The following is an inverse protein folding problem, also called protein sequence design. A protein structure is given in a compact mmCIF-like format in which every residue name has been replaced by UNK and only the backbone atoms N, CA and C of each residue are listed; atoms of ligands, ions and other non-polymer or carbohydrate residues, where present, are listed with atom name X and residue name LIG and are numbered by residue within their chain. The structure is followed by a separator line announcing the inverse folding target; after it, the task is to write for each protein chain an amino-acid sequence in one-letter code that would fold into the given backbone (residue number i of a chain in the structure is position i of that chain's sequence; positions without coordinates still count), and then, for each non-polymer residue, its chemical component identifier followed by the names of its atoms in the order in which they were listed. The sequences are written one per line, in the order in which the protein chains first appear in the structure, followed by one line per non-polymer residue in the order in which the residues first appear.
data_IF_774560626551
#
_entry.id   IF_774560626551
#
_cell.length_a   1.000
_cell.length_b   1.000
_cell.length_c   1.000
_cell.angle_alpha   90.00
_cell.angle_beta   90.00
_cell.angle_gamma   90.00
#
_symmetry.space_group_name_H-M   'P 1'
#
loop_
_entity.id
_entity.type
_entity.pdbx_description
1 polymer ?
#
# COMPACT_ATOMS: atom_id res chain seq x y z
N UNK A 1 -24.03 -13.03 1.66
CA UNK A 1 -23.67 -13.97 2.58
C UNK A 1 -24.33 -12.99 3.79
N UNK A 2 -24.52 -13.69 5.33
CA UNK A 2 -24.85 -13.56 5.93
C UNK A 2 -23.88 -13.47 7.05
N UNK A 3 -23.07 -12.10 7.36
CA UNK A 3 -22.45 -11.94 8.50
C UNK A 3 -22.74 -12.73 9.92
N UNK A 4 -22.12 -13.76 10.28
CA UNK A 4 -22.48 -14.47 11.40
C UNK A 4 -21.83 -13.75 12.87
N UNK A 5 -22.76 -13.39 14.11
CA UNK A 5 -22.43 -13.47 15.74
C UNK A 5 -20.80 -13.55 15.60
N UNK A 6 -20.17 -14.68 15.36
CA UNK A 6 -18.88 -14.72 15.42
C UNK A 6 -17.92 -13.99 14.62
N UNK A 7 -18.46 -13.93 13.16
CA UNK A 7 -17.68 -12.25 12.52
C UNK A 7 -17.23 -11.44 13.20
N UNK A 8 -18.30 -10.75 13.80
CA UNK A 8 -18.46 -9.23 14.52
C UNK A 8 -17.78 -9.38 15.82
N UNK A 9 -18.38 -11.00 16.33
CA UNK A 9 -17.41 -10.83 17.52
C UNK A 9 -15.46 -10.82 17.58
N UNK A 10 -15.56 -11.66 16.67
CA UNK A 10 -13.99 -11.49 15.74
C UNK A 10 -13.38 -9.81 15.64
N UNK A 11 -14.26 -9.36 15.10
CA UNK A 11 -14.28 -7.75 14.47
C UNK A 11 -14.01 -6.73 15.54
N UNK A 12 -14.97 -6.91 16.15
CA UNK A 12 -15.10 -6.14 17.64
C UNK A 12 -13.74 -6.05 18.72
N UNK A 13 -13.20 -7.47 18.00
CA UNK A 13 -12.27 -7.62 19.23
C UNK A 13 -11.04 -7.35 18.85
N UNK A 14 -10.69 -7.74 17.26
CA UNK A 14 -9.35 -6.70 16.58
C UNK A 14 -9.53 -5.19 16.94
N UNK A 15 -10.65 -4.39 16.91
CA UNK A 15 -10.63 -3.37 16.71
C UNK A 15 -10.57 -2.79 17.83
N UNK A 16 -10.97 -3.29 18.92
CA UNK A 16 -10.80 -3.01 20.45
C UNK A 16 -9.34 -3.27 20.53
N UNK A 17 -8.72 -4.41 20.68
CA UNK A 17 -7.41 -4.87 20.71
C UNK A 17 -6.43 -3.56 19.75
N UNK A 18 -7.02 -3.37 18.95
CA UNK A 18 -6.06 -2.03 17.60
C UNK A 18 -6.04 -0.80 18.71
N UNK A 19 -7.17 -0.21 18.96
CA UNK A 19 -7.70 0.98 19.95
C UNK A 19 -6.70 0.77 21.51
N UNK A 20 -6.56 -0.31 21.79
CA UNK A 20 -6.01 -0.34 22.84
C UNK A 20 -4.60 -0.45 23.07
N UNK A 21 -4.13 -1.17 21.84
CA UNK A 21 -2.57 -1.04 21.38
C UNK A 21 -1.96 0.48 21.31
N UNK A 22 -3.15 1.20 20.38
CA UNK A 22 -2.64 2.39 20.10
C UNK A 22 -2.81 3.78 21.71
N UNK A 23 -4.10 3.16 22.54
CA UNK A 23 -3.82 4.16 23.43
C UNK A 23 -2.64 3.77 24.66
N UNK A 24 -2.73 2.51 24.59
CA UNK A 24 -1.17 2.19 25.14
C UNK A 24 0.34 2.50 24.82
N UNK A 25 0.21 2.54 23.83
CA UNK A 25 2.02 3.43 23.44
C UNK A 25 1.61 4.42 23.11
N UNK A 26 0.21 5.16 22.86
CA UNK A 26 0.44 7.03 23.07
C UNK A 26 0.50 7.36 24.73
N UNK A 27 0.04 6.82 25.29
CA UNK A 27 0.58 6.65 27.10
C UNK A 27 1.76 7.19 27.54
N UNK A 28 2.37 8.14 27.43
CA UNK A 28 3.75 9.22 27.63
C UNK A 28 3.95 7.90 29.20
N UNK A 29 5.68 7.40 29.01
CA UNK A 29 5.80 7.38 30.09
C UNK A 29 6.32 8.54 31.10
N UNK A 30 5.96 8.38 32.43
CA UNK A 30 6.08 9.30 33.40
C UNK A 30 7.70 9.57 33.58
N UNK A 31 7.92 10.84 33.00
CA UNK A 31 8.91 11.14 33.46
C UNK A 31 9.94 11.12 32.30
N UNK A 32 9.81 11.02 30.92
CA UNK A 32 10.66 11.24 30.11
C UNK A 32 10.07 12.52 28.89
N UNK A 33 10.85 13.44 29.09
CA UNK A 33 10.69 15.07 28.38
C UNK A 33 11.62 14.11 27.48
N UNK A 34 10.37 14.02 26.05
CA UNK A 34 10.80 13.98 24.28
C UNK A 34 11.36 14.64 23.92
N UNK A 35 12.73 14.81 23.55
CA UNK A 35 13.59 15.25 22.62
C UNK A 35 13.30 14.78 21.32
N UNK A 36 13.01 15.80 19.96
CA UNK A 36 12.20 15.74 19.17
C UNK A 36 13.81 14.42 18.41
N UNK A 37 14.95 14.31 18.78
CA UNK A 37 15.22 13.40 18.67
C UNK A 37 15.65 11.85 18.60
N UNK A 38 14.48 11.55 19.50
CA UNK A 38 14.08 10.23 19.76
C UNK A 38 13.16 9.71 19.13
N UNK A 39 12.60 10.59 18.35
CA UNK A 39 11.62 9.96 17.26
C UNK A 39 12.72 9.76 16.07
N UNK A 40 13.63 11.10 16.08
CA UNK A 40 14.10 10.52 14.42
C UNK A 40 15.79 9.67 14.54
N UNK A 41 16.35 9.34 16.34
CA UNK A 41 17.72 8.68 16.54
C UNK A 41 17.22 7.13 16.32
N UNK A 42 16.18 6.42 16.53
CA UNK A 42 15.63 5.17 15.63
C UNK A 42 16.25 5.39 14.04
N UNK A 43 16.38 6.29 13.46
CA UNK A 43 16.77 6.59 11.94
C UNK A 43 18.48 6.39 11.75
N UNK A 44 19.50 6.19 13.49
CA UNK A 44 20.49 5.88 12.96
C UNK A 44 21.01 4.37 13.87
N UNK A 45 19.96 3.95 13.64
CA UNK A 45 20.15 2.07 14.36
C UNK A 45 19.63 0.95 13.71
N UNK A 46 17.91 1.49 12.66
CA UNK A 46 17.52 0.72 12.23
C UNK A 46 18.14 -0.32 11.42
N UNK A 47 18.31 -2.17 11.37
CA UNK A 47 18.53 -2.83 10.53
C UNK A 47 18.02 -2.85 9.52
N UNK A 48 19.22 -3.52 8.55
CA UNK A 48 18.69 -2.92 7.06
C UNK A 48 17.04 -4.20 6.50
N UNK A 49 17.04 -5.11 7.30
CA UNK A 49 15.26 -5.90 7.01
C UNK A 49 14.80 -4.92 7.31
N UNK A 50 14.56 -4.30 8.50
CA UNK A 50 13.47 -3.59 9.12
C UNK A 50 12.99 -2.39 8.25
N UNK A 51 14.11 -1.70 7.70
CA UNK A 51 14.10 -0.59 6.57
C UNK A 51 13.34 -0.92 5.63
N UNK A 52 14.23 -2.08 5.06
CA UNK A 52 13.59 -2.64 4.01
C UNK A 52 12.24 -3.42 4.35
N UNK A 53 11.36 -3.79 5.16
CA UNK A 53 10.11 -4.28 5.50
C UNK A 53 9.23 -3.33 6.05
N UNK A 54 9.84 -1.97 6.05
CA UNK A 54 9.18 -0.55 6.50
C UNK A 54 8.56 -0.06 5.18
N UNK A 55 9.53 -0.15 4.34
CA UNK A 55 9.40 0.66 3.19
C UNK A 55 8.53 -0.63 2.46
N UNK A 56 8.32 -1.79 2.05
CA UNK A 56 7.38 -2.19 1.96
C UNK A 56 5.83 -2.21 2.32
N UNK A 57 5.82 -2.41 3.95
CA UNK A 57 4.66 -2.40 4.61
C UNK A 57 4.09 -0.74 4.42
N UNK A 58 4.82 0.21 4.18
CA UNK A 58 3.95 1.51 3.82
C UNK A 58 3.41 1.31 2.44
N UNK A 59 3.77 0.31 1.37
CA UNK A 59 2.85 0.26 0.12
C UNK A 59 1.98 -0.60 0.16
N UNK A 60 1.81 -1.65 1.81
CA UNK A 60 0.44 -2.52 1.58
C UNK A 60 -0.53 -1.68 2.29
N UNK A 61 -1.41 -1.86 1.24
CA UNK A 61 -3.00 -1.11 1.71
C UNK A 61 -3.78 -1.85 1.44
N UNK A 62 -5.29 -1.29 1.70
CA UNK A 62 -6.31 -1.75 1.13
C UNK A 62 -6.59 -1.38 -0.51
N UNK A 63 -6.08 -0.23 -0.93
CA UNK A 63 -5.79 0.18 -2.36
C UNK A 63 -5.28 -1.20 -3.15
N UNK A 64 -4.11 -1.45 -2.38
CA UNK A 64 -3.09 -2.94 -2.94
C UNK A 64 -3.92 -4.09 -3.17
N UNK A 65 -4.90 -4.25 -1.81
CA UNK A 65 -5.39 -5.55 -1.65
C UNK A 65 -6.38 -5.63 -2.53
N UNK A 66 -7.43 -5.13 -2.66
CA UNK A 66 -8.99 -5.24 -3.66
C UNK A 66 -8.43 -4.65 -4.78
N UNK A 67 -7.90 -3.73 -5.11
CA UNK A 67 -7.41 -2.78 -6.26
C UNK A 67 -6.43 -3.68 -7.53
N UNK A 68 -5.41 -4.57 -6.63
CA UNK A 68 -4.61 -4.94 -7.69
C UNK A 68 -5.19 -6.59 -7.97
N UNK A 69 -5.73 -6.87 -6.59
CA UNK A 69 -7.01 -8.12 -7.02
C UNK A 69 -7.51 -7.94 -8.04
N UNK A 70 -8.50 -6.96 -8.36
CA UNK A 70 -9.16 -6.58 -9.22
C UNK A 70 -8.28 -6.46 -10.67
N UNK A 71 -7.37 -6.18 -10.79
CA UNK A 71 -6.78 -5.77 -11.90
C UNK A 71 -6.09 -7.19 -12.18
N UNK A 72 -5.69 -8.26 -11.42
CA UNK A 72 -5.37 -9.41 -11.86
C UNK A 72 -6.60 -10.47 -11.95
N UNK A 73 -7.96 -10.17 -11.50
CA UNK A 73 -9.03 -11.30 -12.00
C UNK A 73 -9.27 -10.35 -13.80
N UNK A 74 -9.35 -8.78 -14.25
CA UNK A 74 -8.79 -8.22 -15.38
C UNK A 74 -8.20 -8.61 -15.98
N UNK A 75 -6.70 -8.30 -16.13
CA UNK A 75 -5.87 -8.12 -16.68
C UNK A 75 -5.01 -9.92 -16.61
N UNK A 76 -4.89 -10.01 -15.27
CA UNK A 76 -4.23 -11.45 -15.25
C UNK A 76 -2.69 -10.83 -14.35
N UNK A 77 -1.96 -11.83 -14.45
CA UNK A 77 -0.36 -11.45 -13.98
C UNK A 77 0.49 -10.73 -14.43
N UNK A 78 0.43 -9.85 -15.78
CA UNK A 78 1.25 -8.94 -16.48
C UNK A 78 1.02 -7.26 -15.17
N UNK A 79 -0.02 -7.55 -14.24
CA UNK A 79 0.21 -6.34 -13.63
C UNK A 79 1.05 -6.57 -12.92
N UNK A 80 1.51 -7.66 -12.06
CA UNK A 80 2.81 -7.90 -11.24
C UNK A 80 3.71 -7.24 -11.80
N UNK A 81 3.93 -6.54 -13.24
CA UNK A 81 4.97 -6.01 -13.69
C UNK A 81 5.53 -4.44 -12.75
N UNK A 82 4.18 -4.19 -12.60
CA UNK A 82 4.77 -3.07 -11.21
C UNK A 82 5.55 -3.09 -10.59
N UNK A 83 5.02 -3.80 -9.71
CA UNK A 83 6.15 -4.85 -8.97
C UNK A 83 7.45 -4.99 -8.78
N UNK A 84 7.34 -5.78 -10.01
CA UNK A 84 8.89 -6.36 -10.79
C UNK A 84 9.43 -5.24 -11.18
N UNK A 85 9.07 -4.71 -11.80
CA UNK A 85 9.94 -3.25 -12.02
C UNK A 85 10.00 -2.09 -11.48
N UNK A 86 9.68 -2.40 -9.90
CA UNK A 86 9.84 -1.45 -8.60
C UNK A 86 10.92 -1.86 -7.84
N UNK A 87 11.37 -3.32 -7.89
CA UNK A 87 12.18 -4.03 -7.38
C UNK A 87 13.56 -3.66 -7.82
N UNK A 88 13.62 -3.63 -9.22
CA UNK A 88 14.90 -2.99 -10.07
C UNK A 88 15.25 -1.48 -10.06
N UNK A 89 14.36 -0.62 -9.92
CA UNK A 89 13.99 0.82 -9.72
C UNK A 89 14.41 1.31 -8.21
N UNK A 90 14.18 -0.05 -7.25
CA UNK A 90 14.72 0.58 -5.77
C UNK A 90 15.99 0.50 -5.73
N UNK A 91 16.68 -0.78 -6.50
CA UNK A 91 18.08 -0.81 -6.93
C UNK A 91 18.71 0.42 -6.89
N UNK A 92 18.32 1.06 -8.55
CA UNK A 92 19.06 2.71 -9.21
C UNK A 92 18.74 3.62 -7.73
N UNK A 93 17.15 3.91 -7.35
CA UNK A 93 17.46 4.40 -5.85
C UNK A 93 18.00 4.72 -5.04
N UNK A 94 18.26 2.83 -4.83
CA UNK A 94 19.23 3.01 -3.10
C UNK A 94 21.13 2.96 -3.86
N UNK A 95 21.52 2.70 -5.33
CA UNK A 95 22.98 2.92 -5.61
C UNK A 95 22.83 4.65 -6.13
N UNK A 96 21.89 5.09 -6.64
CA UNK A 96 22.32 6.65 -7.96
C UNK A 96 21.33 7.65 -7.01
N UNK A 97 19.67 7.75 -6.11
CA UNK A 97 19.57 8.78 -5.87
C UNK A 97 19.93 9.06 -4.31
N UNK A 98 19.53 7.85 -3.21
CA UNK A 98 19.88 8.09 -2.17
C UNK A 98 21.57 8.57 -1.40
N UNK A 99 22.51 8.23 -2.60
CA UNK A 99 23.44 9.26 -2.13
C UNK A 99 23.28 10.50 -2.15
N UNK A 100 23.06 10.69 -2.78
CA UNK A 100 23.04 12.10 -3.64
C UNK A 100 21.87 13.54 -2.41
N UNK A 101 20.74 12.34 -2.32
CA UNK A 101 19.88 13.43 -1.61
C UNK A 101 20.36 12.94 0.37
N UNK A 102 21.34 12.09 0.93
CA UNK A 102 21.63 11.81 1.96
C UNK A 102 22.93 12.93 2.22
N UNK A 103 23.64 13.13 1.11
CA UNK A 103 25.45 14.08 0.71
C UNK A 103 24.29 15.46 1.28
N UNK A 104 23.32 15.86 0.46
CA UNK A 104 22.70 17.48 0.73
C UNK A 104 21.33 17.67 1.86
N UNK A 105 21.75 15.92 2.37
CA UNK A 105 20.72 16.87 3.68
C UNK A 105 18.88 17.16 3.13
N UNK A 106 18.93 16.34 2.30
CA UNK A 106 17.69 16.49 1.73
C UNK A 106 16.54 15.01 2.03
N UNK A 107 15.57 15.77 3.00
CA UNK A 107 14.82 14.99 3.60
C UNK A 107 13.12 14.94 3.32
N UNK A 108 12.80 15.57 2.17
CA UNK A 108 11.46 16.05 1.65
C UNK A 108 11.85 17.25 0.21
N UNK A 109 10.60 15.72 -0.36
CA UNK A 109 10.35 16.24 -2.40
C UNK A 109 10.10 17.69 -2.56
N UNK A 110 9.78 18.63 -1.61
CA UNK A 110 9.26 20.23 -1.60
C UNK A 110 11.07 20.77 -1.58
N UNK A 111 11.31 20.44 -0.59
CA UNK A 111 12.67 20.81 0.05
C UNK A 111 13.97 20.38 -0.89
N UNK A 112 14.10 19.76 -1.28
CA UNK A 112 14.68 19.27 -2.80
C UNK A 112 14.36 20.32 -4.11
N UNK A 113 12.79 20.39 -4.33
CA UNK A 113 12.80 21.08 -5.43
C UNK A 113 13.41 22.53 -4.95
N UNK A 114 13.14 23.28 -3.86
CA UNK A 114 13.21 24.25 -3.73
C UNK A 114 14.83 24.79 -3.73
N UNK A 115 15.43 23.77 -3.06
CA UNK A 115 17.40 23.78 -2.97
C UNK A 115 17.74 24.06 -4.88
N UNK A 116 17.26 22.87 -5.29
CA UNK A 116 17.80 22.87 -6.76
C UNK A 116 17.06 23.72 -7.59
N UNK A 117 15.83 24.69 -7.73
CA UNK A 117 15.63 25.61 -8.50
C UNK A 117 14.93 26.47 -7.70
N UNK A 118 13.60 26.74 -7.34
CA UNK A 118 13.21 27.85 -6.44
C UNK A 118 11.65 27.47 -5.88
N UNK A 119 11.56 28.75 -4.73
CA UNK A 119 10.22 28.50 -4.05
C UNK A 119 8.73 28.49 -5.49
N UNK A 120 8.64 29.22 -6.65
CA UNK A 120 7.78 28.50 -7.46
C UNK A 120 7.70 27.45 -7.65
N UNK A 121 8.67 26.47 -8.31
CA UNK A 121 8.54 25.28 -8.50
C UNK A 121 7.84 24.45 -7.25
N UNK A 122 8.72 25.12 -6.05
CA UNK A 122 8.10 24.12 -4.79
C UNK A 122 6.59 24.39 -4.74
N UNK A 123 5.81 25.70 -4.63
CA UNK A 123 4.73 25.74 -4.07
C UNK A 123 3.95 25.07 -5.37
N UNK A 124 3.92 24.93 -6.75
CA UNK A 124 3.38 24.92 -7.93
C UNK A 124 3.67 23.21 -7.81
N UNK A 125 4.52 22.33 -7.33
CA UNK A 125 4.58 21.03 -6.89
C UNK A 125 3.78 20.51 -5.73
N UNK A 126 3.74 21.43 -4.53
CA UNK A 126 3.07 21.38 -3.27
C UNK A 126 1.52 21.28 -3.69
N UNK A 127 0.94 22.10 -4.25
CA UNK A 127 -0.23 22.34 -4.49
C UNK A 127 -1.15 21.21 -5.86
N UNK A 128 -0.14 20.63 -6.07
CA UNK A 128 -0.33 19.80 -7.46
C UNK A 128 -0.58 18.68 -6.72
N UNK A 129 0.49 18.11 -5.79
CA UNK A 129 0.37 17.26 -4.69
C UNK A 129 -0.63 16.89 -4.03
N UNK A 130 -1.04 18.32 -3.51
CA UNK A 130 -1.98 18.34 -2.39
C UNK A 130 -3.79 17.53 -3.22
N UNK A 131 -3.65 18.40 -4.41
CA UNK A 131 -4.49 18.04 -5.45
C UNK A 131 -4.98 16.45 -5.49
N UNK A 132 -4.17 15.78 -5.81
CA UNK A 132 -3.78 14.68 -6.37
C UNK A 132 -4.15 13.28 -4.81
N UNK A 133 -3.49 13.76 -3.63
CA UNK A 133 -3.96 13.36 -2.58
C UNK A 133 -5.19 13.13 -2.22
N UNK A 134 -6.12 14.53 -2.42
CA UNK A 134 -7.15 15.11 -1.71
C UNK A 134 -8.03 14.11 -2.75
N UNK A 135 -8.03 14.16 -4.21
CA UNK A 135 -9.31 14.06 -5.42
C UNK A 135 -9.03 12.69 -6.01
N UNK A 136 -7.50 12.03 -5.91
CA UNK A 136 -7.17 10.57 -6.21
C UNK A 136 -6.57 10.10 -4.65
N UNK A 137 -6.02 10.06 -4.18
CA UNK A 137 -5.36 8.79 -3.14
C UNK A 137 -6.46 8.64 -2.10
N UNK A 138 -7.43 9.57 -1.76
CA UNK A 138 -7.76 10.05 -0.21
C UNK A 138 -9.53 9.29 -1.19
N UNK A 139 -9.91 9.80 -2.24
CA UNK A 139 -11.14 9.21 -2.84
C UNK A 139 -10.93 8.02 -3.17
N UNK A 140 -9.71 6.54 -4.06
CA UNK A 140 -9.51 6.14 -4.33
C UNK A 140 -9.46 5.15 -2.61
N UNK A 141 -9.16 5.06 -1.91
CA UNK A 141 -8.71 4.26 -0.46
C UNK A 141 -10.16 4.34 0.30
N UNK A 142 -10.86 5.19 0.29
CA UNK A 142 -12.49 5.28 1.16
C UNK A 142 -13.32 4.26 -0.27
N UNK A 143 -13.14 5.09 -1.30
CA UNK A 143 -14.09 4.03 -2.00
C UNK A 143 -13.83 2.77 -2.04
N UNK A 144 -12.55 1.88 -2.54
CA UNK A 144 -11.88 0.89 -1.95
C UNK A 144 -13.00 0.33 -1.10
N UNK A 145 -12.16 0.90 0.63
CA UNK A 145 -12.83 0.53 1.49
C UNK A 145 -14.31 0.21 1.67
N UNK A 146 -14.93 1.40 0.91
CA UNK A 146 -16.40 1.25 1.34
C UNK A 146 -17.17 -0.18 0.49
N UNK A 147 -16.17 -0.11 -0.79
CA UNK A 147 -17.15 -1.53 -1.44
C UNK A 147 -16.65 -2.83 -0.74
N UNK A 148 -15.37 -2.75 -0.12
CA UNK A 148 -15.23 -4.15 0.76
C UNK A 148 -16.22 -4.29 1.78
N UNK A 149 -16.49 -2.83 2.49
CA UNK A 149 -17.62 -3.40 3.44
C UNK A 149 -19.41 -3.69 2.75
N UNK A 150 -19.20 -2.53 1.74
CA UNK A 150 -20.05 -3.26 0.79
C UNK A 150 -20.19 -4.41 0.63
N UNK A 151 -19.68 -5.27 0.24
CA UNK A 151 -19.19 -6.82 -0.74
C UNK A 151 -19.41 -8.08 0.95
N UNK A 152 -18.82 -7.33 1.62
CA UNK A 152 -18.86 -8.13 3.04
C UNK A 152 -20.61 -7.94 3.93
N UNK A 153 -20.59 -6.70 4.02
CA UNK A 153 -21.50 -6.93 5.48
C UNK A 153 -23.32 -5.86 5.06
N UNK A 154 -23.14 -5.50 3.46
CA UNK A 154 -23.99 -5.22 2.60
C UNK A 154 -24.41 -3.37 3.10
N UNK A 155 -23.57 -2.49 3.78
CA UNK A 155 -23.53 -1.51 4.14
C UNK A 155 -23.91 -0.59 2.92
N UNK A 156 -24.54 0.68 2.59
CA UNK A 156 -24.40 1.20 1.29
C UNK A 156 -23.47 1.74 1.49
N UNK A 157 -22.64 2.02 0.42
CA UNK A 157 -21.17 2.70 -0.27
C UNK A 157 -21.27 4.16 0.48
N UNK A 158 -22.42 4.89 0.35
CA UNK A 158 -21.98 6.06 0.94
C UNK A 158 -21.78 6.30 2.35
N UNK A 159 -22.93 5.70 3.00
CA UNK A 159 -22.65 5.33 4.67
C UNK A 159 -20.93 4.82 4.91
N UNK A 160 -20.45 3.52 3.98
CA UNK A 160 -19.25 3.35 4.24
C UNK A 160 -18.13 4.19 4.22
N UNK A 161 -18.15 5.12 3.02
CA UNK A 161 -17.35 6.10 2.85
C UNK A 161 -17.12 7.16 3.90
N UNK A 162 -18.24 7.55 4.54
CA UNK A 162 -18.86 8.61 5.63
C UNK A 162 -18.05 7.84 6.95
N UNK A 163 -18.33 6.67 6.91
CA UNK A 163 -17.69 5.64 8.46
C UNK A 163 -16.63 5.97 8.47
N UNK A 164 -15.74 5.65 7.23
CA UNK A 164 -14.57 5.09 6.75
C UNK A 164 -13.60 7.26 6.73
N UNK A 165 -14.27 8.05 6.88
CA UNK A 165 -14.05 9.22 6.80
C UNK A 165 -13.94 9.43 8.12
N UNK A 166 -14.74 9.36 8.86
CA UNK A 166 -15.12 9.91 10.39
C UNK A 166 -13.97 9.20 11.68
N UNK A 167 -14.05 7.61 11.17
CA UNK A 167 -12.93 6.94 11.50
C UNK A 167 -11.47 7.36 11.31
N UNK A 168 -11.24 7.46 10.16
CA UNK A 168 -9.67 7.75 10.11
C UNK A 168 -9.64 9.55 10.78
N UNK A 169 -10.62 10.47 11.04
CA UNK A 169 -10.55 11.29 11.27
C UNK A 169 -10.62 11.49 12.98
N UNK A 170 -11.19 10.70 13.50
CA UNK A 170 -11.06 10.33 14.51
C UNK A 170 -9.44 9.95 15.37
N UNK A 171 -9.14 8.88 14.74
CA UNK A 171 -7.66 8.39 14.65
C UNK A 171 -6.81 9.01 14.31
N UNK A 172 -6.82 10.06 13.65
CA UNK A 172 -5.54 10.92 13.20
C UNK A 172 -5.57 11.60 14.33
N UNK A 173 -6.90 12.45 15.05
CA UNK A 173 -6.86 13.44 15.93
C UNK A 173 -6.39 13.15 17.13
N UNK A 174 -6.56 11.98 17.83
CA UNK A 174 -6.65 11.44 18.94
C UNK A 174 -5.15 10.48 19.02
N UNK A 175 -4.68 9.78 18.17
CA UNK A 175 -3.17 8.84 17.99
C UNK A 175 -2.29 9.20 18.16
N UNK A 176 -1.91 10.78 17.51
CA UNK A 176 -0.45 10.96 17.04
C UNK A 176 0.13 10.06 16.24
N UNK A 177 1.33 10.39 15.74
CA UNK A 177 2.06 9.85 14.24
C UNK A 177 3.11 8.66 15.24
N UNK A 178 3.26 8.19 16.65
CA UNK A 178 3.82 7.05 17.07
C UNK A 178 2.82 5.75 16.79
N UNK A 179 1.61 6.25 17.56
CA UNK A 179 0.44 5.14 17.39
C UNK A 179 0.14 4.69 16.19
N UNK A 180 -0.36 5.68 15.51
CA UNK A 180 -0.32 5.27 13.84
C UNK A 180 0.69 3.92 13.44
N UNK A 181 2.49 4.36 13.53
CA UNK A 181 3.40 3.70 12.77
C UNK A 181 3.65 2.11 13.51
N UNK A 182 2.94 2.08 14.68
CA UNK A 182 3.06 0.78 15.67
C UNK A 182 1.72 -0.04 14.83
N UNK A 183 0.43 0.51 15.07
CA UNK A 183 -0.61 -0.32 14.66
C UNK A 183 -0.05 -0.79 12.72
N UNK A 184 -0.09 -0.29 12.24
CA UNK A 184 0.43 -0.17 10.86
C UNK A 184 1.28 -1.34 10.80
N UNK A 185 2.29 -1.63 11.00
CA UNK A 185 3.51 -3.01 11.32
C UNK A 185 2.42 -3.98 11.89
N UNK A 186 1.56 -4.18 12.55
CA UNK A 186 0.03 -5.18 13.16
C UNK A 186 -0.54 -5.19 12.03
N UNK A 187 -1.27 -4.23 11.12
CA UNK A 187 -2.02 -4.32 10.11
C UNK A 187 -1.34 -4.83 8.97
N UNK A 188 0.04 -4.59 8.61
CA UNK A 188 0.62 -5.00 7.22
C UNK A 188 0.91 -6.64 7.34
N UNK A 189 1.33 -6.91 8.37
CA UNK A 189 1.33 -8.55 9.11
C UNK A 189 0.05 -9.18 8.79
N UNK A 190 -1.58 -8.65 9.35
CA UNK A 190 -2.09 -9.08 9.16
C UNK A 190 -3.14 -9.30 7.72
N UNK A 191 -2.94 -8.28 6.87
CA UNK A 191 -3.09 -8.05 5.45
C UNK A 191 -2.34 -9.36 4.34
N UNK A 192 -0.87 -9.20 4.84
CA UNK A 192 -0.12 -10.52 4.31
C UNK A 192 -0.05 -11.74 4.57
N UNK A 193 -0.81 -11.82 5.94
CA UNK A 193 -1.77 -13.15 6.14
C UNK A 193 -2.65 -13.81 5.71
N UNK A 194 -3.15 -12.58 5.92
CA UNK A 194 -4.58 -12.74 5.22
C UNK A 194 -4.96 -13.33 3.81
N UNK A 195 -4.26 -12.17 2.88
CA UNK A 195 -4.01 -12.57 1.71
C UNK A 195 -3.70 -13.59 1.24
N UNK A 196 -2.30 -14.36 2.11
CA UNK A 196 -2.33 -15.93 1.66
C UNK A 196 -2.89 -16.58 2.02
N UNK A 197 -3.72 -16.66 3.07
CA UNK A 197 -5.04 -17.31 3.96
C UNK A 197 -5.63 -17.65 3.32
N UNK A 198 -6.14 -16.36 1.71
CA UNK A 198 -7.21 -16.03 1.11
C UNK A 198 -7.01 -17.24 -0.09
N UNK A 199 -5.97 -16.07 -0.80
CA UNK A 199 -5.22 -17.33 -2.33
C UNK A 199 -4.70 -18.50 -1.93
N UNK A 200 -4.64 -19.18 -1.06
CA UNK A 200 -4.56 -20.93 -0.38
C UNK A 200 -5.86 -21.62 -0.85
N UNK A 201 -6.78 -20.51 -0.08
CA UNK A 201 -8.52 -21.42 0.28
C UNK A 201 -8.64 -21.46 -0.97
N UNK A 202 -8.78 -20.09 -1.90
CA UNK A 202 -9.39 -19.80 -2.95
C UNK A 202 -9.17 -20.90 -4.33
N UNK A 203 -7.45 -20.98 -4.29
CA UNK A 203 -6.83 -22.52 -4.83
C UNK A 203 -7.37 -23.78 -4.94
N UNK A 204 -7.57 -23.43 -3.15
CA UNK A 204 -7.76 -25.35 -2.77
C UNK A 204 -9.39 -25.45 -3.31
N UNK A 205 -10.21 -24.35 -3.10
CA UNK A 205 -11.52 -24.41 -3.59
C UNK A 205 -11.32 -25.18 -5.29
N UNK A 206 -10.58 -23.93 -6.18
CA UNK A 206 -11.23 -24.33 -7.59
C UNK A 206 -10.47 -25.74 -7.55
N UNK A 207 -9.07 -26.77 -6.60
CA UNK A 207 -8.65 -27.52 -7.06
C UNK A 207 -9.67 -29.15 -6.18
N UNK A 208 -10.79 -28.76 -6.33
CA UNK A 208 -11.95 -29.82 -4.89
C UNK A 208 -11.31 -30.34 -3.87
N UNK A 209 -10.51 -29.55 -3.34
CA UNK A 209 -9.86 -30.03 -2.00
C UNK A 209 -8.53 -30.81 -2.14
N UNK A 210 -8.43 -30.96 -3.54
CA UNK A 210 -7.26 -32.03 -3.87
C UNK A 210 -5.88 -31.15 -3.27
N UNK A 211 -5.69 -30.01 -2.74
CA UNK A 211 -4.92 -28.52 -2.64
C UNK A 211 -4.22 -27.98 -3.05
N UNK A 212 -3.72 -26.93 -2.94
CA UNK A 212 -3.10 -25.33 -3.42
C UNK A 212 -2.16 -25.54 -4.90
N UNK A 213 -1.70 -26.58 -5.21
CA UNK A 213 -1.16 -27.07 -6.65
C UNK A 213 -2.17 -27.79 -7.37
N UNK A 214 -3.42 -28.43 -6.81
CA UNK A 214 -4.55 -28.85 -8.37
C UNK A 214 -4.67 -27.70 -8.91
N UNK A 215 -5.52 -26.81 -7.67
CA UNK A 215 -5.95 -25.75 -7.77
C UNK A 215 -5.24 -24.33 -8.95
N UNK A 216 -3.87 -24.16 -8.80
CA UNK A 216 -3.16 -23.46 -9.37
C UNK A 216 -3.09 -24.37 -10.80
N UNK A 217 -2.56 -25.12 -11.16
CA UNK A 217 -2.21 -26.26 -12.58
C UNK A 217 -3.72 -26.28 -13.13
N UNK A 218 -5.23 -26.13 -12.29
CA UNK A 218 -6.40 -25.81 -13.26
C UNK A 218 -6.53 -24.46 -13.90
N UNK A 219 -6.52 -23.65 -12.86
CA UNK A 219 -6.25 -21.97 -13.16
C UNK A 219 -5.29 -21.78 -14.38
N UNK A 220 -4.15 -22.28 -14.38
CA UNK A 220 -2.92 -21.93 -15.34
C UNK A 220 -3.30 -22.78 -17.23
N UNK A 221 -4.22 -23.62 -16.50
CA UNK A 221 -4.58 -24.72 -17.56
C UNK A 221 -5.67 -24.12 -18.16
N UNK A 222 -6.79 -23.68 -17.85
CA UNK A 222 -7.83 -23.17 -18.01
C UNK A 222 -7.69 -21.63 -18.60
N UNK A 223 -6.96 -20.70 -17.85
CA UNK A 223 -7.05 -19.36 -18.10
C UNK A 223 -5.65 -18.83 -18.69
N UNK A 224 -4.66 -19.62 -19.23
CA UNK A 224 -3.15 -19.40 -19.62
C UNK A 224 -3.00 -17.93 -19.93
N UNK A 225 -4.01 -16.97 -20.19
CA UNK A 225 -3.93 -16.10 -20.76
C UNK A 225 -3.60 -14.95 -19.64
N UNK A 226 -4.14 -15.85 -18.51
CA UNK A 226 -4.35 -14.31 -16.86
C UNK A 226 -2.40 -14.80 -16.43
N UNK A 227 -1.81 -15.56 -17.73
CA UNK A 227 -0.44 -15.62 -16.89
C UNK A 227 0.38 -14.80 -17.82
N UNK A 228 0.43 -14.23 -19.08
CA UNK A 228 0.80 -14.04 -19.87
C UNK A 228 1.50 -12.40 -19.31
N UNK A 229 2.77 -11.80 -19.17
CA UNK A 229 3.46 -10.78 -18.45
C UNK A 229 3.24 -9.73 -19.93
N UNK A 230 3.42 -10.17 -20.71
CA UNK A 230 3.84 -9.14 -21.53
C UNK A 230 2.46 -9.31 -22.91
N UNK A 231 1.42 -8.36 -22.81
CA UNK A 231 0.45 -8.32 -23.39
C UNK A 231 0.42 -8.08 -24.88
N UNK A 232 -0.37 -8.83 -25.87
CA UNK A 232 -0.44 -8.82 -27.35
C UNK A 232 -1.16 -7.84 -27.95
N UNK A 233 -1.01 -7.43 -28.92
CA UNK A 233 -1.96 -5.74 -29.40
C UNK A 233 -3.57 -6.61 -29.95
N UNK A 234 -3.91 -7.81 -29.54
CA UNK A 234 -5.18 -8.09 -29.87
C UNK A 234 -6.10 -8.61 -28.36
N UNK A 235 -5.46 -8.12 -27.21
CA UNK A 235 -5.46 -8.12 -25.48
C UNK A 235 -6.08 -7.11 -25.79
N UNK A 236 -7.77 -7.29 -24.89
CA UNK A 236 -8.37 -6.10 -24.62
C UNK A 236 -7.83 -4.76 -23.57
N UNK A 237 -7.16 -5.39 -22.70
CA UNK A 237 -6.06 -4.61 -21.96
C UNK A 237 -4.74 -3.85 -22.10
N UNK A 238 -4.84 -4.01 -23.53
CA UNK A 238 -2.83 -4.16 -24.33
C UNK A 238 -3.00 -2.16 -23.77
N UNK A 239 -4.24 -1.25 -23.83
CA UNK A 239 -4.23 0.23 -23.33
C UNK A 239 -3.73 0.27 -22.05
N UNK A 240 -4.19 -0.52 -21.17
CA UNK A 240 -3.81 -0.45 -19.57
C UNK A 240 -2.22 -0.66 -19.77
N UNK A 241 -1.91 -1.68 -20.28
CA UNK A 241 -0.47 -2.17 -20.25
C UNK A 241 0.27 -2.69 -21.32
N UNK A 242 0.86 -2.01 -22.39
CA UNK A 242 1.14 -2.01 -23.80
C UNK A 242 2.34 -2.74 -23.99
N UNK A 243 2.31 -4.05 -24.05
CA UNK A 243 3.35 -5.48 -24.08
C UNK A 243 4.68 -4.63 -24.00
N UNK A 244 5.67 -4.68 -24.66
CA UNK A 244 7.20 -4.35 -23.91
C UNK A 244 7.28 -2.71 -23.33
N UNK A 245 6.11 -2.20 -23.55
CA UNK A 245 6.43 -0.47 -23.34
C UNK A 245 6.54 -0.65 -21.14
N UNK A 246 6.17 -1.79 -20.91
CA UNK A 246 6.15 -2.04 -18.92
C UNK A 246 7.54 -2.44 -19.14
N UNK A 247 8.27 -2.66 -20.08
CA UNK A 247 9.54 -3.00 -19.71
C UNK A 247 10.86 -2.05 -19.56
N UNK A 248 10.59 -1.21 -21.23
CA UNK A 248 11.48 -0.14 -21.73
C UNK A 248 10.60 1.35 -21.54
N UNK A 249 9.47 1.20 -21.46
CA UNK A 249 8.62 2.81 -21.53
C UNK A 249 8.39 2.92 -20.51
N UNK A 250 6.85 3.54 -20.14
CA UNK A 250 6.42 4.95 -19.25
C UNK A 250 6.15 3.80 -18.32
N UNK A 251 6.50 2.57 -17.79
CA UNK A 251 6.34 2.14 -16.51
C UNK A 251 8.11 2.59 -15.73
N UNK A 252 9.01 2.84 -16.41
CA UNK A 252 10.16 3.77 -15.77
C UNK A 252 9.55 5.32 -15.19
N UNK A 253 9.18 5.88 -15.68
CA UNK A 253 8.94 7.29 -15.34
C UNK A 253 7.86 7.08 -13.86
N UNK A 254 6.88 6.02 -14.15
CA UNK A 254 5.75 6.21 -12.72
C UNK A 254 6.72 5.39 -11.98
N UNK A 255 7.44 4.12 -11.88
CA UNK A 255 8.32 4.16 -10.48
C UNK A 255 9.54 4.50 -10.06
N UNK A 256 10.16 5.59 -11.38
CA UNK A 256 11.04 6.25 -11.21
C UNK A 256 10.63 7.56 -10.25
N UNK A 257 9.53 8.04 -10.61
CA UNK A 257 8.62 9.32 -9.97
C UNK A 257 8.35 8.80 -8.47
N UNK A 258 7.32 7.12 -8.28
CA UNK A 258 7.02 7.33 -7.03
C UNK A 258 8.28 6.78 -5.94
N UNK A 259 9.00 6.00 -6.44
CA UNK A 259 10.06 5.54 -5.57
C UNK A 259 11.15 5.92 -5.38
N UNK A 260 11.76 7.06 -6.54
CA UNK A 260 12.81 7.86 -6.67
C UNK A 260 12.28 9.45 -5.71
N UNK A 261 11.47 9.98 -6.22
CA UNK A 261 10.75 11.24 -5.42
C UNK A 261 9.69 11.09 -4.78
N UNK A 262 8.53 10.48 -4.79
CA UNK A 262 7.29 10.60 -3.60
C UNK A 262 7.13 9.89 -2.52
N UNK A 263 8.49 8.55 -2.59
CA UNK A 263 8.53 8.25 -0.96
C UNK A 263 9.13 8.74 -0.41
N UNK A 264 8.55 9.20 0.56
CA UNK A 264 9.51 9.94 1.93
C UNK A 264 10.36 8.97 2.48
N UNK A 265 11.70 9.13 3.05
CA UNK A 265 12.60 8.40 3.49
C UNK A 265 12.81 9.01 4.70
#
# INVERSE_FOLDING_TARGET
MKIETLDIALFAIYVIALIGIAWWVSREEKGHEKDTNDYFLAGSSLPWWAIGASLIAANISAEQIIGMSGSGYMVGLAIASYEWMAAITLIIVGKYFLPIFLKHKIYTMPQFLEQRYDHRVRMVMAVFWLGVYVFVNLTAVLWLGALAINTIAGVDLMYGMIFLGVFSLAYSLYGGLKAVAMTDIIQVVLLVLGGMFLSYTALNIIGDGAGFWAGFNTVTTELPGKFDMILSEDNPHYMDLPGLSVLIGGMWIMNLSYWGFNQYI
#
